data_IF_553133397966
#
_entry.id   IF_553133397966
#
_cell.length_a   1.000
_cell.length_b   1.000
_cell.length_c   1.000
_cell.angle_alpha   90.00
_cell.angle_beta   90.00
_cell.angle_gamma   90.00
#
_symmetry.space_group_name_H-M   'P 1'
#
loop_
_entity.id
_entity.type
_entity.pdbx_description
1 polymer ?
#
# COMPACT_ATOMS: atom_id res chain seq x y z
N UNK A 1 -5.93 0.75 11.03
CA UNK A 1 -6.37 1.73 11.64
C UNK A 1 -7.58 2.41 11.14
N UNK A 2 -8.44 3.49 11.44
CA UNK A 2 -9.06 4.13 10.41
C UNK A 2 -8.48 5.81 10.10
N UNK A 3 -7.86 5.34 8.74
CA UNK A 3 -7.63 6.80 8.68
C UNK A 3 -8.14 6.81 7.00
N UNK A 4 -9.27 6.74 7.15
CA UNK A 4 -9.60 7.36 5.98
C UNK A 4 -9.69 8.80 5.52
N UNK A 5 -9.54 9.30 4.34
CA UNK A 5 -9.34 10.64 4.05
C UNK A 5 -8.52 11.46 4.55
N UNK A 6 -7.28 10.66 5.18
CA UNK A 6 -6.44 10.88 6.17
C UNK A 6 -5.21 12.09 4.90
N UNK A 7 -4.29 13.27 5.34
CA UNK A 7 -3.57 13.91 5.06
C UNK A 7 -2.14 13.22 5.53
N UNK A 8 -1.23 12.47 4.44
CA UNK A 8 0.18 12.22 5.09
C UNK A 8 0.92 12.96 3.70
N UNK A 9 0.87 13.99 2.77
CA UNK A 9 1.39 14.83 2.14
C UNK A 9 3.00 14.74 2.18
N UNK A 10 3.96 14.51 1.96
CA UNK A 10 5.20 14.26 2.40
C UNK A 10 5.52 13.58 3.72
N UNK A 11 4.57 12.98 4.29
CA UNK A 11 5.04 12.27 5.34
C UNK A 11 6.01 10.98 5.31
N UNK A 12 7.14 11.15 6.36
CA UNK A 12 8.17 9.61 6.00
C UNK A 12 7.26 8.57 6.87
N UNK A 13 7.03 7.54 6.28
CA UNK A 13 6.14 6.53 6.81
C UNK A 13 7.11 5.42 6.16
N UNK A 14 7.88 5.41 6.42
CA UNK A 14 9.08 4.40 5.93
C UNK A 14 8.89 3.26 7.15
N UNK A 15 8.77 2.14 6.75
CA UNK A 15 8.91 0.61 8.01
C UNK A 15 7.93 0.89 8.38
N UNK A 16 6.80 2.11 8.15
CA UNK A 16 5.45 2.00 9.30
C UNK A 16 4.35 1.04 8.85
N UNK A 17 4.09 0.13 9.90
CA UNK A 17 2.89 -1.02 10.19
C UNK A 17 1.60 -0.47 9.41
N UNK A 18 1.05 -0.85 8.56
CA UNK A 18 -0.31 -0.20 7.98
C UNK A 18 -1.13 -1.17 7.91
N UNK A 19 -0.57 -2.62 8.35
CA UNK A 19 -1.58 -3.85 8.05
C UNK A 19 -3.21 -3.65 8.50
N UNK A 20 -3.89 -4.14 7.39
CA UNK A 20 -5.43 -3.92 7.81
C UNK A 20 -5.91 -2.53 8.26
N UNK A 21 -4.96 -1.19 7.76
CA UNK A 21 -5.13 0.12 7.72
C UNK A 21 -6.70 0.53 6.61
N UNK A 22 -7.22 0.95 6.54
CA UNK A 22 -8.85 1.92 6.36
C UNK A 22 -7.78 3.10 5.58
N UNK A 23 -7.54 3.37 4.38
CA UNK A 23 -6.56 4.33 4.25
C UNK A 23 -6.99 4.53 2.81
N UNK A 24 -8.85 4.32 3.00
CA UNK A 24 -9.60 5.12 1.47
C UNK A 24 -9.56 5.98 1.54
N UNK A 25 -9.42 7.23 0.16
CA UNK A 25 -9.17 8.39 -0.19
C UNK A 25 -8.38 8.88 0.66
N UNK A 26 -7.32 8.71 1.45
CA UNK A 26 -6.33 8.88 2.16
C UNK A 26 -4.96 9.87 0.95
N UNK A 27 -4.46 10.77 1.23
CA UNK A 27 -3.55 11.56 0.23
C UNK A 27 -2.20 11.35 1.06
N UNK A 28 -1.50 10.47 -0.07
CA UNK A 28 -0.11 10.10 0.14
C UNK A 28 0.66 10.76 -0.68
N UNK A 29 0.81 12.27 -1.30
CA UNK A 29 1.51 12.66 -2.15
C UNK A 29 2.82 13.07 -1.65
N UNK A 30 3.97 12.20 -2.41
CA UNK A 30 4.88 12.46 -2.24
C UNK A 30 5.40 11.96 -0.73
N UNK A 31 4.84 11.18 -0.21
CA UNK A 31 4.84 9.94 0.78
C UNK A 31 6.30 9.11 0.44
N UNK A 32 7.18 8.76 1.56
CA UNK A 32 8.09 7.92 1.80
C UNK A 32 7.06 6.71 2.33
N UNK A 33 6.62 5.82 1.81
CA UNK A 33 6.08 4.47 2.39
C UNK A 33 7.34 2.95 2.15
N UNK A 34 8.66 3.46 1.44
CA UNK A 34 8.89 2.49 1.57
C UNK A 34 9.67 1.48 3.12
N UNK A 35 9.77 0.15 2.81
CA UNK A 35 9.42 -1.02 3.70
C UNK A 35 8.26 -1.47 4.62
N UNK A 36 7.41 -0.21 4.44
CA UNK A 36 5.88 -0.39 4.73
C UNK A 36 4.96 -1.68 5.02
N UNK A 37 4.43 -1.79 5.71
CA UNK A 37 3.83 -3.13 5.57
C UNK A 37 1.85 -3.10 5.87
N UNK A 38 2.09 -2.79 4.15
CA UNK A 38 0.45 -2.77 3.50
C UNK A 38 -0.42 -3.79 3.29
N UNK A 39 -0.07 -5.17 3.80
CA UNK A 39 -0.72 -6.77 4.00
C UNK A 39 -2.35 -5.97 4.32
N UNK A 40 -3.01 -6.39 3.62
CA UNK A 40 -4.60 -6.42 4.08
C UNK A 40 -4.72 -4.77 4.10
N UNK A 41 -4.68 -3.80 3.42
CA UNK A 41 -4.76 -2.44 3.65
C UNK A 41 -5.57 -2.24 2.60
N UNK A 42 -6.26 -1.23 3.02
CA UNK A 42 -7.97 -0.53 1.83
C UNK A 42 -7.50 0.79 1.16
N UNK A 43 -6.57 0.99 0.38
CA UNK A 43 -6.17 2.16 -0.23
C UNK A 43 -6.89 2.24 -1.53
N UNK A 44 -8.04 1.81 -1.58
CA UNK A 44 -8.91 2.74 -2.97
C UNK A 44 -9.09 4.11 -2.79
N UNK A 45 -8.34 4.48 -3.97
CA UNK A 45 -9.40 5.91 -4.49
C UNK A 45 -8.06 7.11 -3.49
N UNK A 46 -7.15 6.05 -2.56
CA UNK A 46 -6.02 7.31 -2.04
C UNK A 46 -5.46 7.96 -3.12
N UNK A 47 -4.24 9.02 -3.10
CA UNK A 47 -3.66 9.92 -3.85
C UNK A 47 -1.98 9.32 -3.74
N UNK A 48 -1.95 8.12 -4.86
CA UNK A 48 0.05 7.97 -4.42
C UNK A 48 0.94 8.78 -5.43
N UNK A 49 0.25 9.66 -5.76
CA UNK A 49 1.35 10.52 -6.66
C UNK A 49 2.76 11.32 -6.21
N UNK A 50 3.68 10.19 -7.36
CA UNK A 50 5.27 11.10 -6.52
C UNK A 50 5.23 10.01 -5.21
N UNK A 51 4.65 9.53 -4.37
CA UNK A 51 4.92 8.35 -3.10
C UNK A 51 6.08 7.65 -3.77
N UNK A 52 6.80 6.96 -2.69
CA UNK A 52 7.98 5.94 -2.62
C UNK A 52 7.28 4.70 -2.05
N UNK A 53 7.38 3.25 -2.45
CA UNK A 53 6.68 2.17 -1.80
C UNK A 53 7.88 1.23 -2.08
N UNK A 54 9.42 1.16 -2.03
CA UNK A 54 10.69 0.28 -2.79
C UNK A 54 10.61 -0.25 -1.25
N UNK A 55 10.26 -2.05 -1.33
CA UNK A 55 10.12 -2.58 -0.64
C UNK A 55 9.37 -2.70 0.54
N UNK A 56 8.17 -2.11 0.08
CA UNK A 56 6.71 -2.28 0.70
C UNK A 56 6.68 -4.11 0.48
N UNK A 57 5.77 -4.36 1.55
CA UNK A 57 5.49 -5.53 1.45
C UNK A 57 3.68 -5.17 1.37
N UNK A 58 2.95 -6.23 0.50
CA UNK A 58 1.79 -6.59 0.24
C UNK A 58 0.93 -7.47 -0.14
N UNK A 59 -0.22 -7.63 0.26
CA UNK A 59 -0.62 -9.23 -0.25
C UNK A 59 -2.14 -9.18 -1.01
N UNK A 60 -2.41 -10.28 -1.68
CA UNK A 60 -3.52 -10.63 -2.56
C UNK A 60 -5.02 -9.62 -1.75
N UNK A 61 -5.15 -9.16 -0.59
CA UNK A 61 -6.12 -8.85 0.33
C UNK A 61 -6.19 -7.19 0.04
N UNK A 62 -4.59 -6.41 -0.39
CA UNK A 62 -4.49 -5.36 -0.34
C UNK A 62 -5.03 -4.57 -1.63
N UNK A 63 -5.95 -3.49 -1.44
CA UNK A 63 -6.88 -2.73 -2.05
C UNK A 63 -5.71 -1.57 -2.79
N UNK A 64 -5.74 -1.45 -4.45
CA UNK A 64 -4.79 -0.18 -4.47
C UNK A 64 -5.84 0.46 -5.03
N UNK A 65 -5.36 2.22 -5.13
CA UNK A 65 -6.04 2.95 -6.55
C UNK A 65 -6.43 2.56 -7.40
N UNK A 66 -7.23 2.43 -8.14
CA UNK A 66 -7.37 2.36 -9.36
C UNK A 66 -6.51 2.61 -10.42
N UNK A 67 -6.30 2.03 -11.51
CA UNK A 67 -5.05 2.20 -11.95
C UNK A 67 -3.62 2.61 -12.03
N UNK A 68 -3.34 2.51 -10.42
CA UNK A 68 -2.02 2.54 -9.54
C UNK A 68 -1.03 1.06 -10.45
N UNK A 69 -0.08 1.04 -11.19
CA UNK A 69 0.68 0.18 -11.08
C UNK A 69 1.68 0.29 -10.29
N UNK A 70 1.41 -1.11 -9.91
CA UNK A 70 2.25 -1.76 -8.99
C UNK A 70 3.68 -2.55 -10.11
N UNK A 71 4.24 -2.33 -11.18
CA UNK A 71 5.35 -2.99 -12.14
C UNK A 71 6.26 -1.79 -11.41
N UNK A 72 6.28 -0.51 -11.42
CA UNK A 72 7.81 0.13 -11.07
C UNK A 72 7.70 0.77 -9.97
N UNK A 73 6.56 0.34 -8.72
CA UNK A 73 6.54 0.83 -7.85
C UNK A 73 7.44 0.17 -6.49
N UNK A 74 8.67 -0.66 -6.92
CA UNK A 74 9.21 -1.42 -5.62
C UNK A 74 8.99 -1.93 -4.69
N UNK A 75 7.39 -2.72 -4.56
CA UNK A 75 6.82 -3.00 -3.21
C UNK A 75 6.75 -4.65 -4.00
N UNK A 76 6.86 -5.21 -2.56
CA UNK A 76 6.81 -6.61 -2.63
C UNK A 76 5.66 -7.35 -2.78
N UNK A 77 5.26 -8.15 -3.45
CA UNK A 77 4.09 -9.31 -3.28
C UNK A 77 4.29 -10.22 -2.37
N UNK A 78 3.84 -10.38 -1.24
CA UNK A 78 3.89 -11.95 -0.22
C UNK A 78 2.55 -12.52 -0.60
N UNK A 79 2.85 -13.65 -1.14
CA UNK A 79 2.03 -14.83 -1.03
C UNK A 79 0.97 -15.52 0.31
N UNK A 80 0.15 -15.05 0.38
CA UNK A 80 -0.58 -16.10 1.53
C UNK A 80 -0.50 -17.21 0.81
N UNK A 81 0.21 -18.65 1.64
CA UNK A 81 -0.17 -20.19 1.36
C UNK A 81 -1.37 -20.84 0.90
N UNK A 82 -1.84 -20.36 0.05
CA UNK A 82 -3.19 -20.47 -0.85
C UNK A 82 -3.15 -20.54 -2.11
N UNK A 83 -1.90 -20.11 -2.78
CA UNK A 83 -1.37 -20.69 -4.08
C UNK A 83 -1.11 -22.41 -3.96
N UNK A 84 -1.48 -23.31 -3.77
CA UNK A 84 -2.20 -24.62 -3.72
C UNK A 84 -2.36 -24.48 -5.28
N UNK A 85 -1.35 -24.87 -6.33
CA UNK A 85 -1.44 -26.36 -7.24
C UNK A 85 -2.90 -25.52 -8.26
N UNK A 86 -2.27 -24.67 -9.46
CA UNK A 86 -2.69 -25.17 -10.54
C UNK A 86 -1.87 -25.51 -11.80
N UNK A 87 -2.43 -27.00 -12.06
CA UNK A 87 -1.79 -28.09 -12.98
C UNK A 87 -1.22 -27.21 -14.39
#
# INVERSE_FOLDING_TARGET
ANLKGAFFKRAILQGANLKNAHLEGASFKGANLDQSILIGANLSGADLEDATLSGAVYDDQTVWPNEFDLTLSGAVLIGNQQMTLMS
#
